data_IF_572204884655
#
_entry.id   IF_572204884655
#
_cell.length_a   1.000
_cell.length_b   1.000
_cell.length_c   1.000
_cell.angle_alpha   90.00
_cell.angle_beta   90.00
_cell.angle_gamma   90.00
#
_symmetry.space_group_name_H-M   'P 1'
#
loop_
_entity.id
_entity.type
_entity.pdbx_description
1 polymer ?
#
# COMPACT_ATOMS: atom_id res chain seq x y z
N UNK A 1 -5.46 -3.48 8.41
CA UNK A 1 -5.21 -3.14 6.77
C UNK A 1 -3.86 -3.79 6.29
N UNK A 2 -4.02 -4.35 5.22
CA UNK A 2 -2.31 -4.69 4.69
C UNK A 2 -1.62 -3.70 3.53
N UNK A 3 -0.42 -3.43 3.89
CA UNK A 3 0.49 -1.93 3.07
C UNK A 3 1.15 -2.49 2.89
N UNK A 4 1.90 -2.73 0.99
CA UNK A 4 2.49 -3.25 0.45
C UNK A 4 3.39 -2.38 -0.76
N UNK A 5 3.92 -2.89 -1.30
CA UNK A 5 4.89 -2.01 -2.48
C UNK A 5 4.63 -2.59 -3.64
N UNK A 6 4.92 -1.94 -5.02
CA UNK A 6 4.90 -2.42 -6.25
C UNK A 6 6.46 -3.27 -6.26
N UNK A 7 6.37 -4.71 -5.28
CA UNK A 7 7.25 -5.22 -5.80
C UNK A 7 6.65 -6.74 -5.52
N UNK A 8 7.27 -7.77 -7.30
CA UNK A 8 7.21 -9.37 -7.36
C UNK A 8 5.45 -8.92 -8.30
N UNK A 9 5.05 -9.56 -7.90
CA UNK A 9 3.29 -9.75 -8.21
C UNK A 9 2.35 -9.77 -7.67
N UNK A 10 2.43 -8.02 -7.18
CA UNK A 10 1.04 -7.79 -6.31
C UNK A 10 -0.19 -8.18 -6.96
N UNK A 11 -0.55 -8.10 -8.15
CA UNK A 11 -2.45 -8.72 -8.24
C UNK A 11 -2.26 -10.22 -7.50
N UNK A 12 -1.36 -10.65 -8.38
CA UNK A 12 -0.92 -12.09 -7.90
C UNK A 12 -1.06 -12.54 -6.25
N UNK A 13 -0.52 -11.89 -5.59
CA UNK A 13 -0.50 -11.53 -3.94
C UNK A 13 -1.83 -11.53 -3.52
N UNK A 14 -2.59 -10.19 -4.00
CA UNK A 14 -3.90 -9.82 -3.72
C UNK A 14 -4.86 -11.02 -3.83
N UNK A 15 -4.56 -11.47 -5.21
CA UNK A 15 -5.88 -12.86 -5.57
C UNK A 15 -5.25 -14.18 -4.85
N UNK A 16 -4.28 -14.40 -4.41
CA UNK A 16 -4.01 -15.61 -3.78
C UNK A 16 -4.53 -15.24 -2.31
N UNK A 17 -4.72 -14.15 -1.75
CA UNK A 17 -5.30 -13.74 -0.35
C UNK A 17 -6.78 -14.09 -0.33
N UNK A 18 -7.54 -13.24 -1.40
CA UNK A 18 -8.64 -13.70 -2.07
C UNK A 18 -9.52 -15.28 -2.03
N UNK A 19 -8.51 -15.64 -2.88
CA UNK A 19 -8.69 -17.20 -2.99
C UNK A 19 -8.65 -18.12 -1.76
N UNK A 20 -7.55 -17.55 -0.42
CA UNK A 20 -7.83 -18.45 0.45
C UNK A 20 -8.79 -17.91 1.56
N UNK A 21 -10.14 -17.34 0.77
CA UNK A 21 -11.17 -16.65 1.61
C UNK A 21 -11.05 -15.38 2.89
N UNK A 22 -9.72 -14.52 2.13
CA UNK A 22 -9.52 -13.39 3.07
C UNK A 22 -10.63 -12.37 2.32
N UNK A 23 -11.68 -11.61 2.86
CA UNK A 23 -12.01 -10.69 2.18
C UNK A 23 -11.49 -9.21 1.83
N UNK A 24 -10.74 -8.94 0.96
CA UNK A 24 -9.83 -8.16 0.33
C UNK A 24 -10.61 -7.34 -0.39
N UNK A 25 -10.10 -6.10 -0.01
CA UNK A 25 -10.40 -5.14 -0.58
C UNK A 25 -9.40 -3.58 -1.30
N UNK A 26 -9.10 -4.30 -3.31
CA UNK A 26 -7.95 -3.32 -3.77
C UNK A 26 -8.58 -1.94 -3.60
N UNK A 27 -7.47 -0.90 -3.06
CA UNK A 27 -7.64 0.87 -3.39
C UNK A 27 -7.12 0.65 -4.31
N UNK A 28 -7.75 1.29 -5.56
CA UNK A 28 -7.04 1.61 -6.94
C UNK A 28 -7.15 3.37 -7.11
N UNK A 29 -6.62 3.52 -8.23
CA UNK A 29 -6.51 4.96 -8.74
C UNK A 29 -7.35 4.63 -10.62
N UNK A 30 -8.65 5.44 -10.43
CA UNK A 30 -9.32 5.16 -11.73
C UNK A 30 -8.50 5.25 -12.68
N UNK A 31 -8.27 4.48 -13.49
CA UNK A 31 -7.28 4.58 -15.20
C UNK A 31 -7.78 5.71 -15.70
N UNK A 32 -6.77 6.33 -17.21
CA UNK A 32 -7.43 7.64 -17.65
C UNK A 32 -8.72 6.51 -19.09
N UNK A 33 -7.82 5.52 -18.80
CA UNK A 33 -8.93 4.64 -20.18
C UNK A 33 -9.98 4.03 -19.34
N UNK A 34 -11.46 4.40 -19.72
CA UNK A 34 -12.49 3.36 -18.92
C UNK A 34 -12.39 2.40 -19.20
N UNK A 35 -12.13 1.64 -20.75
CA UNK A 35 -11.89 0.14 -21.20
C UNK A 35 -11.45 -0.54 -20.31
N UNK A 36 -9.56 0.22 -20.07
CA UNK A 36 -8.67 -0.58 -19.16
C UNK A 36 -9.02 -0.04 -17.83
N UNK A 37 -9.75 0.51 -17.17
CA UNK A 37 -10.20 0.58 -15.45
C UNK A 37 -10.97 -0.65 -15.49
N UNK A 38 -12.13 -0.91 -16.42
CA UNK A 38 -13.00 -2.01 -16.48
C UNK A 38 -12.38 -3.48 -16.76
N UNK A 39 -11.70 -3.54 -17.85
CA UNK A 39 -10.62 -4.82 -18.01
C UNK A 39 -9.97 -5.39 -16.91
N UNK A 40 -9.02 -4.58 -16.08
CA UNK A 40 -8.19 -4.44 -15.05
C UNK A 40 -9.11 -5.09 -13.74
N UNK A 41 -10.53 -4.37 -13.00
CA UNK A 41 -10.92 -4.46 -12.39
C UNK A 41 -12.35 -5.60 -12.50
N UNK A 42 -12.53 -6.03 -13.72
CA UNK A 42 -12.73 -7.24 -14.17
C UNK A 42 -12.62 -8.26 -13.69
N UNK A 43 -10.97 -8.39 -14.04
CA UNK A 43 -10.14 -9.58 -13.87
C UNK A 43 -9.96 -9.72 -11.84
N UNK A 44 -9.71 -8.49 -11.06
CA UNK A 44 -9.99 -8.81 -9.49
C UNK A 44 -10.95 -8.74 -9.32
N UNK A 45 -12.03 -8.85 -9.56
CA UNK A 45 -13.42 -9.55 -9.10
C UNK A 45 -13.37 -11.00 -9.43
N UNK A 46 -13.11 -10.88 -10.39
CA UNK A 46 -12.97 -12.57 -11.13
C UNK A 46 -12.56 -13.64 -9.35
N UNK A 47 -11.41 -13.44 -9.23
CA UNK A 47 -10.65 -13.95 -7.99
C UNK A 47 -10.95 -13.36 -7.06
N UNK A 48 -12.14 -12.48 -6.40
CA UNK A 48 -12.67 -12.14 -5.76
C UNK A 48 -12.50 -11.23 -4.91
N UNK A 49 -11.20 -10.41 -5.07
CA UNK A 49 -10.85 -8.61 -4.52
C UNK A 49 -12.16 -7.95 -5.50
N UNK A 50 -12.56 -7.12 -4.01
CA UNK A 50 -13.34 -6.32 -3.91
C UNK A 50 -12.15 -4.94 -4.49
N UNK A 51 -13.45 -4.12 -5.22
CA UNK A 51 -12.20 -3.37 -5.64
C UNK A 51 -13.22 -1.53 -5.34
N UNK A 52 -12.27 -0.82 -4.73
CA UNK A 52 -12.57 0.68 -4.46
C UNK A 52 -11.85 1.76 -4.76
N UNK A 53 -11.82 3.00 -4.71
CA UNK A 53 -10.99 3.92 -5.65
C UNK A 53 -10.87 4.66 -4.35
N UNK A 54 -9.33 5.50 -4.41
CA UNK A 54 -8.88 6.58 -3.31
C UNK A 54 -10.12 7.21 -3.01
N UNK A 55 -10.84 7.74 -3.07
CA UNK A 55 -12.19 9.12 -3.37
C UNK A 55 -12.44 8.06 -2.27
N UNK A 56 -13.15 6.82 -1.98
CA UNK A 56 -13.94 6.17 -1.54
C UNK A 56 -13.69 6.25 0.25
N UNK A 57 -13.61 6.95 0.74
CA UNK A 57 -12.52 6.65 1.86
C UNK A 57 -13.88 6.31 3.05
N UNK A 58 -15.21 7.04 2.73
CA UNK A 58 -16.60 6.24 3.53
C UNK A 58 -16.99 4.97 3.46
N UNK A 59 -16.46 4.54 2.28
CA UNK A 59 -16.85 3.27 2.08
C UNK A 59 -15.55 2.36 2.69
N UNK A 60 -14.35 2.60 3.01
CA UNK A 60 -13.32 1.94 3.48
C UNK A 60 -13.57 1.58 4.41
N UNK A 61 -13.76 2.82 5.28
CA UNK A 61 -14.23 3.08 6.89
C UNK A 61 -15.48 1.29 7.45
N UNK A 62 -16.69 1.53 6.03
CA UNK A 62 -17.71 0.96 6.27
C UNK A 62 -17.22 -0.76 5.98
N UNK A 63 -16.41 -1.09 5.14
CA UNK A 63 -15.60 -1.79 4.98
C UNK A 63 -15.09 -2.85 6.04
N UNK A 64 -14.06 -1.98 6.41
CA UNK A 64 -13.62 -2.39 7.66
C UNK A 64 -14.12 -2.33 9.14
N UNK A 65 -14.93 -1.64 9.66
CA UNK A 65 -16.48 -2.27 10.45
C UNK A 65 -16.96 -3.49 10.20
N UNK A 66 -17.02 -3.57 8.80
CA UNK A 66 -17.47 -5.36 8.27
C UNK A 66 -16.99 -6.62 8.63
N UNK A 67 -15.33 -5.91 8.64
CA UNK A 67 -14.48 -7.06 9.01
C UNK A 67 -13.44 -7.19 7.28
N UNK A 68 -13.34 -6.40 6.45
CA UNK A 68 -12.72 -6.28 5.23
C UNK A 68 -11.18 -6.01 5.57
N UNK A 69 -10.48 -6.34 4.64
CA UNK A 69 -8.86 -5.89 4.66
C UNK A 69 -8.91 -5.08 3.88
N UNK A 70 -8.16 -3.97 4.04
CA UNK A 70 -8.07 -2.84 2.80
C UNK A 70 -6.45 -3.22 2.74
N UNK A 71 -6.22 -3.70 1.29
CA UNK A 71 -5.17 -3.42 0.46
C UNK A 71 -4.86 -2.21 -0.23
N UNK A 72 -3.30 -1.61 0.18
CA UNK A 72 -3.17 -0.24 -0.20
C UNK A 72 -1.05 -0.42 -0.42
N UNK A 73 -1.13 -0.06 -1.66
CA UNK A 73 -0.11 0.18 -2.32
C UNK A 73 0.76 1.46 -1.81
N UNK A 74 2.05 1.48 -1.27
CA UNK A 74 2.17 2.74 -0.07
C UNK A 74 3.67 3.47 -0.42
N UNK A 75 3.89 3.02 -2.23
CA UNK A 75 5.50 3.05 -1.87
C UNK A 75 5.85 4.04 -3.27
N UNK A 76 4.48 4.64 -3.62
CA UNK A 76 4.72 5.93 -4.52
C UNK A 76 4.83 7.04 -4.23
N UNK A 77 5.41 8.22 -4.82
CA UNK A 77 5.92 9.16 -3.97
C UNK A 77 4.14 10.13 -4.52
N UNK A 78 3.90 10.89 -3.60
CA UNK A 78 2.40 11.71 -3.85
C UNK A 78 2.80 12.69 -4.22
N UNK A 79 1.86 14.12 -4.68
CA UNK A 79 2.30 15.11 -4.39
C UNK A 79 2.40 16.09 -3.19
N UNK A 80 3.08 16.52 -3.37
CA UNK A 80 3.67 17.53 -1.96
C UNK A 80 2.59 17.78 -0.70
N UNK A 81 1.34 17.90 -1.27
CA UNK A 81 -0.23 18.12 -0.79
C UNK A 81 -0.75 16.71 0.28
N UNK A 82 -0.36 15.94 -0.47
CA UNK A 82 -1.09 14.41 -0.18
C UNK A 82 -0.47 13.75 0.59
N UNK A 83 0.96 14.25 1.39
CA UNK A 83 2.01 13.19 1.59
C UNK A 83 2.25 14.00 2.71
N UNK A 84 3.75 13.24 3.53
CA UNK A 84 4.53 13.49 4.31
C UNK A 84 5.90 13.13 4.02
N UNK A 85 6.60 14.43 4.52
CA UNK A 85 8.28 13.54 4.04
C UNK A 85 8.48 12.97 5.32
N UNK A 86 9.20 11.70 4.68
CA UNK A 86 10.00 10.42 5.42
C UNK A 86 11.37 10.46 4.85
N UNK A 87 12.06 9.66 5.60
CA UNK A 87 13.63 8.84 4.89
C UNK A 87 13.23 7.70 4.30
N UNK A 88 13.83 7.36 3.39
CA UNK A 88 13.85 5.92 2.42
C UNK A 88 14.89 5.74 1.59
N UNK A 89 15.42 5.27 1.69
CA UNK A 89 17.07 4.93 1.45
C UNK A 89 18.08 5.95 1.76
N UNK A 90 17.76 6.33 2.95
CA UNK A 90 19.08 7.65 3.49
C UNK A 90 18.52 8.72 2.78
N UNK A 91 17.79 9.22 1.58
CA UNK A 91 17.42 10.50 1.08
C UNK A 91 16.02 10.64 1.36
N UNK A 92 15.14 12.16 1.78
CA UNK A 92 14.04 12.49 2.25
C UNK A 92 13.50 12.30 0.73
N UNK A 93 12.18 11.64 1.01
CA UNK A 93 10.92 11.48 -0.14
C UNK A 93 9.61 11.94 0.62
N UNK A 94 8.45 12.29 -0.22
CA UNK A 94 7.12 12.47 0.51
C UNK A 94 6.45 11.06 0.14
N UNK A 95 5.38 10.95 0.87
CA UNK A 95 5.01 9.47 0.80
C UNK A 95 3.82 9.73 1.55
N UNK A 96 2.59 8.46 0.60
CA UNK A 96 0.79 8.67 1.13
C UNK A 96 0.83 8.20 3.12
N UNK A 97 -0.11 8.67 3.30
CA UNK A 97 -0.47 8.51 4.58
C UNK A 97 -1.73 7.20 4.67
N UNK A 98 -2.20 7.45 3.83
CA UNK A 98 -3.40 6.35 3.83
C UNK A 98 -3.54 5.48 4.81
N UNK A 99 -2.68 4.12 4.96
CA UNK A 99 -2.48 3.54 5.45
C UNK A 99 -2.27 3.78 7.43
N UNK A 100 -1.65 4.66 7.20
CA UNK A 100 -1.28 4.96 8.66
C UNK A 100 -2.66 5.78 9.18
N UNK A 101 -3.41 6.53 8.38
CA UNK A 101 -4.29 7.99 9.02
C UNK A 101 -5.41 6.90 9.14
N UNK A 102 -5.66 5.78 8.50
CA UNK A 102 -7.02 4.46 8.26
C UNK A 102 -7.63 3.97 9.70
N UNK A 103 -5.69 3.50 9.26
CA UNK A 103 -5.44 3.06 10.93
C UNK A 103 -6.10 3.45 12.13
N UNK A 104 -5.31 4.66 12.25
CA UNK A 104 -5.25 5.20 13.39
C UNK A 104 -6.73 5.77 13.89
N UNK A 105 -7.47 5.96 12.47
CA UNK A 105 -8.83 6.67 13.00
C UNK A 105 -9.90 4.96 13.32
N UNK A 106 -9.31 4.04 12.68
CA UNK A 106 -10.64 2.74 12.53
C UNK A 106 -10.00 2.00 14.26
N UNK A 107 -8.15 2.27 14.63
CA UNK A 107 -8.01 1.60 15.68
C UNK A 107 -7.51 0.19 15.44
N UNK A 108 -7.13 -0.31 13.56
CA UNK A 108 -6.89 -1.57 13.38
C UNK A 108 -5.23 -1.60 13.15
N UNK A 109 -5.01 -2.94 12.89
CA UNK A 109 -3.17 -2.66 12.87
C UNK A 109 -2.92 -2.73 10.65
N UNK A 110 -1.59 -2.72 10.57
CA UNK A 110 -0.97 -2.37 9.76
C UNK A 110 -0.47 -3.54 9.12
N UNK A 111 -0.36 -4.52 8.83
CA UNK A 111 0.28 -5.53 8.00
C UNK A 111 0.69 -5.15 6.93
N UNK A 112 2.60 -5.20 6.91
CA UNK A 112 3.26 -5.23 5.67
C UNK A 112 3.49 -6.70 5.19
N UNK A 113 2.58 -6.56 3.86
CA UNK A 113 2.88 -7.85 3.00
C UNK A 113 3.45 -7.50 1.72
N UNK A 114 3.87 -8.74 1.75
CA UNK A 114 4.71 -9.01 0.33
C UNK A 114 4.76 -10.21 -0.25
N UNK A 115 5.52 -10.36 -1.65
CA UNK A 115 5.55 -11.40 -2.76
C UNK A 115 6.83 -10.95 -3.23
N UNK A 116 7.26 -12.29 -3.31
CA UNK A 116 8.70 -12.68 -4.48
C UNK A 116 8.27 -14.03 -5.02
N UNK A 117 9.05 -14.13 -5.93
CA UNK A 117 9.00 -15.17 -6.97
C UNK A 117 10.61 -16.11 -6.41
N UNK A 118 10.73 -17.40 -6.21
CA UNK A 118 12.11 -18.25 -6.28
C UNK A 118 12.50 -18.76 -7.57
N UNK A 119 13.61 -18.71 -7.31
CA UNK A 119 14.19 -19.67 -9.08
C UNK A 119 13.24 -20.45 -9.85
N UNK A 120 12.65 -21.34 -8.61
CA UNK A 120 11.53 -22.68 -9.30
C UNK A 120 10.54 -22.04 -9.38
N UNK A 121 10.12 -20.74 -9.81
CA UNK A 121 9.12 -20.25 -10.22
C UNK A 121 7.88 -20.47 -9.02
N UNK A 122 8.23 -20.86 -7.75
CA UNK A 122 6.63 -20.32 -6.73
C UNK A 122 7.22 -18.77 -6.53
N UNK A 123 5.83 -18.86 -5.77
CA UNK A 123 5.70 -17.59 -4.73
C UNK A 123 5.38 -17.52 -3.74
N UNK A 124 6.25 -16.70 -3.24
CA UNK A 124 6.25 -16.68 -1.32
C UNK A 124 5.60 -15.66 -1.14
N UNK A 125 4.46 -15.52 -0.34
CA UNK A 125 3.74 -14.50 0.22
C UNK A 125 4.38 -14.21 2.09
N UNK A 126 4.91 -12.82 2.10
CA UNK A 126 5.00 -12.57 3.55
C UNK A 126 4.22 -12.04 4.03
N UNK A 127 3.69 -12.32 4.93
CA UNK A 127 2.81 -11.26 6.02
C UNK A 127 3.86 -10.88 7.00
N UNK A 128 3.94 -9.48 7.45
CA UNK A 128 4.83 -9.34 8.92
C UNK A 128 4.11 -9.21 9.77
N UNK A 129 4.94 -8.95 10.91
CA UNK A 129 4.04 -8.39 12.44
C UNK A 129 3.39 -7.26 12.29
N UNK A 130 2.37 -7.23 12.68
CA UNK A 130 1.05 -5.93 12.57
C UNK A 130 1.92 -4.88 13.57
N UNK A 131 1.56 -3.93 12.65
CA UNK A 131 2.09 -2.32 12.96
C UNK A 131 0.89 -1.49 13.63
N UNK A 132 0.82 -1.36 15.12
CA UNK A 132 -0.29 -0.84 15.71
C UNK A 132 0.22 0.72 15.99
N UNK A 133 -1.09 1.62 15.59
CA UNK A 133 -1.10 2.98 15.57
C UNK A 133 -1.45 4.11 16.73
N UNK A 134 -0.15 4.14 18.29
CA UNK A 134 -0.32 4.90 18.96
C UNK A 134 -0.97 5.91 19.02
N UNK A 135 -2.18 6.32 19.73
CA UNK A 135 -3.33 7.81 19.49
C UNK A 135 -2.13 8.47 20.76
N UNK A 136 -1.92 9.48 19.74
CA UNK A 136 -1.37 10.64 21.05
C UNK A 136 -2.45 11.57 20.54
N UNK A 137 -2.58 13.00 20.97
CA UNK A 137 -2.92 14.27 20.84
C UNK A 137 -2.40 14.58 19.79
N UNK A 138 -1.32 14.74 18.78
CA UNK A 138 -0.42 14.73 17.76
C UNK A 138 -0.68 14.23 16.62
N UNK A 139 -1.77 13.64 16.29
CA UNK A 139 -2.33 13.52 15.04
C UNK A 139 -1.46 13.50 13.75
N UNK A 140 -0.81 14.66 13.66
CA UNK A 140 0.20 14.36 12.83
C UNK A 140 1.62 13.98 12.79
N UNK A 141 1.86 13.63 14.02
CA UNK A 141 3.31 13.33 14.63
C UNK A 141 2.80 11.44 14.95
N UNK A 142 1.50 10.86 14.73
CA UNK A 142 1.18 9.86 15.15
C UNK A 142 1.60 8.99 13.62
N UNK A 143 0.56 9.60 12.40
CA UNK A 143 0.24 9.41 11.33
C UNK A 143 1.82 9.54 10.49
N UNK A 144 2.71 10.23 10.57
CA UNK A 144 4.20 10.72 10.22
C UNK A 144 5.12 9.38 10.67
N UNK A 145 5.03 9.32 12.40
CA UNK A 145 6.12 8.31 12.35
C UNK A 145 5.65 6.77 12.26
N UNK A 146 4.24 5.98 12.19
CA UNK A 146 3.44 5.09 11.71
C UNK A 146 4.04 5.10 9.72
N UNK A 147 3.84 6.06 9.05
CA UNK A 147 4.35 5.74 7.65
C UNK A 147 5.39 5.72 7.71
N UNK A 148 6.53 6.05 8.10
CA UNK A 148 7.95 5.98 8.31
C UNK A 148 8.13 4.28 9.04
N UNK A 149 7.40 4.00 9.95
CA UNK A 149 7.75 2.38 9.94
C UNK A 149 7.68 1.51 9.08
N UNK A 150 5.96 1.61 8.78
CA UNK A 150 5.70 1.32 7.14
C UNK A 150 6.84 1.30 6.17
N UNK A 151 7.23 2.53 5.75
CA UNK A 151 7.91 2.78 4.31
C UNK A 151 9.49 2.24 5.26
N UNK A 152 10.04 1.84 6.22
CA UNK A 152 11.25 1.01 6.22
C UNK A 152 10.99 -0.75 6.35
N UNK A 153 9.54 -0.84 6.51
CA UNK A 153 9.25 -2.17 6.34
C UNK A 153 9.70 -2.87 4.60
N UNK A 154 9.28 -1.36 3.75
CA UNK A 154 9.05 -1.61 2.30
C UNK A 154 10.98 -1.85 1.99
N UNK A 155 11.25 -0.64 2.85
CA UNK A 155 13.18 -0.30 2.29
C UNK A 155 13.61 -1.35 2.40
N UNK A 156 13.51 -2.43 3.88
CA UNK A 156 14.40 -3.75 3.79
C UNK A 156 13.92 -4.57 2.87
N UNK A 157 12.37 -5.00 2.49
CA UNK A 157 12.25 -5.75 2.00
C UNK A 157 12.65 -5.35 0.27
N UNK A 158 12.58 -4.59 0.17
CA UNK A 158 13.68 -4.01 -1.57
C UNK A 158 14.88 -4.25 -1.43
N UNK A 159 15.83 -3.92 -0.43
CA UNK A 159 16.77 -4.07 0.00
C UNK A 159 17.66 -5.81 0.03
N UNK A 160 16.67 -6.84 0.41
CA UNK A 160 16.14 -8.36 0.50
C UNK A 160 15.83 -8.53 -1.72
N UNK A 161 15.26 -7.95 -2.27
CA UNK A 161 14.48 -8.61 -3.43
C UNK A 161 14.70 -7.35 -4.30
N UNK A 162 15.94 -6.81 -4.42
CA UNK A 162 15.95 -5.41 -5.66
C UNK A 162 15.01 -5.16 -6.97
N UNK A 163 15.78 -6.42 -7.62
CA UNK A 163 15.13 -7.11 -8.76
C UNK A 163 13.43 -7.26 -9.12
N UNK A 164 13.01 -6.84 -7.88
CA UNK A 164 11.41 -7.10 -8.03
C UNK A 164 10.86 -6.38 -7.96
N UNK A 165 11.41 -4.88 -7.22
CA UNK A 165 10.69 -3.76 -7.10
C UNK A 165 10.60 -2.89 -8.29
N UNK A 166 9.42 -2.30 -8.92
CA UNK A 166 9.09 -1.00 -9.82
C UNK A 166 9.97 0.26 -9.77
N UNK A 167 11.30 0.08 -10.11
CA UNK A 167 12.27 1.04 -10.28
C UNK A 167 11.99 2.38 -11.30
N UNK A 168 11.05 1.87 -12.10
CA UNK A 168 10.67 3.30 -12.96
C UNK A 168 9.78 4.06 -13.03
N UNK A 169 9.52 3.40 -11.32
CA UNK A 169 8.26 4.72 -10.82
C UNK A 169 9.68 5.90 -10.32
N UNK A 170 9.32 7.02 -11.00
CA UNK A 170 10.07 8.41 -10.34
C UNK A 170 9.87 8.28 -8.40
N UNK A 171 10.45 7.78 -7.84
CA UNK A 171 10.13 7.97 -6.28
C UNK A 171 10.68 9.62 -5.15
N UNK A 172 11.34 10.21 -5.94
CA UNK A 172 11.87 11.24 -5.11
C UNK A 172 11.24 12.68 -6.19
N UNK A 173 10.06 12.47 -7.18
CA UNK A 173 9.94 13.65 -7.98
C UNK A 173 9.30 14.91 -7.26
N UNK A 174 8.86 14.73 -6.36
CA UNK A 174 7.93 15.60 -5.83
C UNK A 174 8.82 16.54 -4.88
N UNK A 175 10.05 16.33 -4.60
CA UNK A 175 11.24 16.93 -3.65
C UNK A 175 11.95 17.71 -4.48
N UNK A 176 12.23 17.07 -6.14
CA UNK A 176 12.92 18.13 -6.86
C UNK A 176 12.34 18.79 -7.38
N UNK A 177 11.42 18.54 -7.71
CA UNK A 177 10.58 19.60 -8.45
C UNK A 177 10.20 21.16 -7.45
N UNK A 178 10.14 21.36 -6.31
CA UNK A 178 9.94 22.08 -5.21
C UNK A 178 11.41 22.81 -5.34
N UNK A 179 12.99 22.34 -5.43
CA UNK A 179 13.68 23.06 -5.45
C UNK A 179 14.37 23.15 -6.77
N UNK A 180 13.57 23.52 -8.08
CA UNK A 180 13.45 24.19 -9.35
C UNK A 180 11.94 25.31 -9.28
#
# INVERSE_FOLDING_TARGET
IFATSHSGNWELMGGAFACAGLPIVGVAKRQSSAGMDRFINEYRTLVGIHVTYRTGVREMFRMIDEGWIIGLISDQDPSLRDGVIIDFFGQRTNAFTGAAAIARRCGVPIFPVFIHREPNGHHILTVQPGIMVEKTDDRAADVKGVTQTVSRRIEAWIRTYPEEWFWLHDRWKSLREEQT
#
